data_IF_207490137387
#
_entry.id   IF_207490137387
#
_cell.length_a   1.000
_cell.length_b   1.000
_cell.length_c   1.000
_cell.angle_alpha   90.00
_cell.angle_beta   90.00
_cell.angle_gamma   90.00
#
_symmetry.space_group_name_H-M   'P 1'
#
loop_
_entity.id
_entity.type
_entity.pdbx_description
1 polymer ?
#
# COMPACT_ATOMS: atom_id res chain seq x y z
N UNK A 1 8.74 -60.03 66.56
CA UNK A 1 9.28 -59.72 65.33
C UNK A 1 8.53 -58.35 65.15
N UNK A 2 9.27 -57.39 64.78
CA UNK A 2 8.56 -56.23 64.32
C UNK A 2 8.71 -56.78 62.42
N UNK A 3 7.61 -55.79 62.14
CA UNK A 3 7.26 -55.96 60.63
C UNK A 3 8.39 -54.65 60.05
N UNK A 4 8.62 -55.35 58.83
CA UNK A 4 10.13 -54.68 57.78
C UNK A 4 9.23 -53.38 57.01
N UNK A 5 9.67 -52.36 57.44
CA UNK A 5 9.07 -51.22 56.57
C UNK A 5 9.53 -51.57 55.03
N UNK A 6 8.45 -51.52 54.24
CA UNK A 6 8.47 -51.26 52.37
C UNK A 6 8.75 -50.10 51.91
N UNK A 7 9.59 -49.60 51.73
CA UNK A 7 10.51 -48.87 50.77
C UNK A 7 9.75 -48.68 49.79
N UNK A 8 8.65 -47.60 49.74
CA UNK A 8 8.40 -47.49 48.04
C UNK A 8 9.12 -46.58 47.65
N UNK A 9 9.61 -47.10 45.94
CA UNK A 9 10.08 -46.58 45.33
C UNK A 9 9.30 -45.68 44.27
N UNK A 10 9.03 -44.61 44.95
CA UNK A 10 8.36 -43.00 43.79
C UNK A 10 9.34 -43.28 42.72
N UNK A 11 8.70 -44.05 41.31
CA UNK A 11 9.02 -43.51 39.81
C UNK A 11 8.54 -42.10 39.80
N UNK A 12 9.02 -41.10 39.47
CA UNK A 12 9.72 -39.92 39.04
C UNK A 12 8.72 -39.75 37.98
N UNK A 13 8.05 -39.18 37.78
CA UNK A 13 7.16 -39.72 36.64
C UNK A 13 8.33 -38.11 35.37
N UNK A 14 8.91 -38.81 34.68
CA UNK A 14 9.56 -37.63 33.92
C UNK A 14 9.15 -36.88 33.14
N UNK A 15 9.63 -35.11 33.14
CA UNK A 15 8.15 -34.58 32.65
C UNK A 15 7.73 -34.44 31.38
N UNK A 16 6.97 -34.35 31.10
CA UNK A 16 6.12 -34.93 29.98
C UNK A 16 6.85 -34.55 28.03
N UNK A 17 8.10 -34.94 28.24
CA UNK A 17 8.82 -34.02 27.33
C UNK A 17 7.81 -34.08 25.55
N UNK A 18 6.82 -34.82 25.57
CA UNK A 18 5.90 -34.51 24.58
C UNK A 18 5.62 -33.13 24.46
N UNK A 19 4.24 -33.02 26.07
CA UNK A 19 4.12 -31.54 26.07
C UNK A 19 4.83 -30.21 25.83
N UNK A 20 6.11 -30.97 26.26
CA UNK A 20 7.03 -29.29 26.31
C UNK A 20 7.15 -29.25 24.97
N UNK A 21 7.50 -29.99 24.52
CA UNK A 21 7.61 -30.38 23.06
C UNK A 21 6.25 -29.37 22.47
N UNK A 22 5.41 -29.80 22.42
CA UNK A 22 3.91 -29.81 21.69
C UNK A 22 3.37 -27.87 22.02
N UNK A 23 4.17 -27.33 23.54
CA UNK A 23 3.82 -26.29 23.43
C UNK A 23 5.02 -25.44 23.09
N UNK A 24 6.34 -25.45 23.03
CA UNK A 24 7.07 -25.08 22.64
C UNK A 24 7.01 -24.93 20.86
N UNK A 25 6.82 -25.62 20.22
CA UNK A 25 6.62 -25.27 18.40
C UNK A 25 5.53 -24.25 17.92
N UNK A 26 4.59 -24.25 18.85
CA UNK A 26 3.76 -23.03 18.61
C UNK A 26 4.48 -21.60 18.89
N UNK A 27 4.75 -21.25 20.12
CA UNK A 27 5.53 -20.08 20.90
C UNK A 27 6.56 -20.10 19.87
N UNK A 28 7.81 -20.60 19.59
CA UNK A 28 8.86 -20.41 18.29
C UNK A 28 8.03 -20.16 17.03
N UNK A 29 7.44 -20.63 16.55
CA UNK A 29 6.69 -20.06 14.82
C UNK A 29 6.01 -18.84 15.89
N UNK A 30 5.16 -18.42 16.50
CA UNK A 30 4.67 -17.06 16.90
C UNK A 30 5.88 -16.28 17.04
N UNK A 31 6.97 -16.47 17.92
CA UNK A 31 8.07 -15.53 18.10
C UNK A 31 8.63 -15.56 16.90
N UNK A 32 9.26 -16.24 15.56
CA UNK A 32 9.57 -16.04 14.71
C UNK A 32 8.93 -15.38 13.44
N UNK A 33 7.54 -15.29 14.02
CA UNK A 33 6.73 -14.61 13.08
C UNK A 33 6.93 -12.82 13.64
N UNK A 34 6.81 -12.93 15.00
CA UNK A 34 7.16 -11.33 15.92
C UNK A 34 8.70 -10.65 15.11
N UNK A 35 9.57 -11.65 14.93
CA UNK A 35 11.00 -11.47 14.69
C UNK A 35 11.20 -11.06 13.00
N UNK A 36 10.40 -11.85 12.20
CA UNK A 36 9.94 -11.71 10.72
C UNK A 36 9.46 -9.85 10.46
N UNK A 37 8.27 -9.51 11.67
CA UNK A 37 7.96 -8.45 11.41
C UNK A 37 8.63 -7.27 11.81
N UNK A 38 9.90 -7.04 13.09
CA UNK A 38 10.88 -6.05 13.03
C UNK A 38 11.69 -6.51 11.96
N UNK A 39 12.02 -7.55 11.29
CA UNK A 39 13.09 -7.57 10.65
C UNK A 39 12.33 -6.98 9.49
N UNK A 40 11.46 -6.85 8.48
CA UNK A 40 10.46 -6.04 7.95
C UNK A 40 10.42 -4.85 7.96
N UNK A 41 10.21 -4.46 9.38
CA UNK A 41 9.91 -3.01 9.72
C UNK A 41 11.08 -2.52 9.72
N UNK A 42 12.55 -3.25 10.08
CA UNK A 42 13.98 -2.29 9.98
C UNK A 42 14.03 -2.71 8.32
N UNK A 43 13.97 -3.17 7.01
CA UNK A 43 14.41 -3.60 6.38
C UNK A 43 15.12 -2.67 5.35
N UNK A 44 14.67 -1.20 5.51
CA UNK A 44 15.65 -0.33 5.12
C UNK A 44 16.87 -0.11 6.25
N UNK A 45 17.11 -0.24 7.35
CA UNK A 45 18.50 -0.38 7.66
C UNK A 45 19.24 -1.49 7.61
N UNK A 46 18.39 -2.31 7.11
CA UNK A 46 19.58 -4.04 6.40
C UNK A 46 19.63 -3.31 5.14
N UNK A 47 19.30 -2.62 4.33
CA UNK A 47 19.92 -2.53 3.24
C UNK A 47 18.90 -2.31 2.20
N UNK A 48 17.98 -2.49 2.59
CA UNK A 48 16.87 -2.34 1.35
C UNK A 48 16.22 -1.03 1.13
N UNK A 49 16.60 -0.79 -0.67
CA UNK A 49 16.87 0.79 -1.34
C UNK A 49 15.75 1.07 -1.45
N UNK A 50 14.60 1.49 0.03
CA UNK A 50 13.31 2.01 -0.58
C UNK A 50 13.33 3.27 0.32
N UNK A 51 13.81 3.55 1.30
CA UNK A 51 14.10 5.11 1.39
C UNK A 51 14.79 6.23 0.38
N UNK A 52 13.86 6.87 0.03
CA UNK A 52 14.24 7.67 -1.10
C UNK A 52 15.42 8.59 -0.33
N UNK A 53 16.30 8.57 -0.76
CA UNK A 53 17.70 9.55 0.27
C UNK A 53 16.85 10.78 -0.10
N UNK A 54 16.34 11.50 1.22
CA UNK A 54 15.78 12.81 1.53
C UNK A 54 15.46 13.90 0.32
N UNK A 55 14.43 13.73 -0.53
CA UNK A 55 14.66 14.43 -1.86
C UNK A 55 15.26 15.53 -1.40
N UNK A 56 16.54 16.19 -2.05
CA UNK A 56 17.45 17.52 -1.83
C UNK A 56 16.22 18.44 -2.00
N UNK A 57 15.83 18.87 -1.23
CA UNK A 57 15.54 20.29 -0.94
C UNK A 57 16.56 21.45 -1.37
N UNK A 58 16.75 20.98 -2.25
CA UNK A 58 17.93 22.43 -2.51
C UNK A 58 17.44 23.52 -2.34
N UNK A 59 17.12 24.55 -1.23
CA UNK A 59 16.69 26.21 -0.95
C UNK A 59 17.35 26.83 -2.32
N UNK A 60 18.06 26.08 -3.43
CA UNK A 60 18.68 26.88 -4.60
C UNK A 60 17.54 26.57 -5.33
N UNK A 61 17.47 27.68 -6.15
CA UNK A 61 15.91 27.26 -7.26
C UNK A 61 16.22 26.90 -8.66
N UNK A 62 15.77 26.17 -9.16
CA UNK A 62 16.55 24.72 -10.13
C UNK A 62 15.97 25.78 -11.44
N UNK A 63 17.04 25.50 -12.31
CA UNK A 63 16.66 26.16 -13.50
C UNK A 63 15.54 25.33 -14.07
N UNK A 64 14.71 26.05 -14.67
CA UNK A 64 13.42 25.42 -15.19
C UNK A 64 12.06 25.39 -14.61
N UNK A 65 10.86 26.21 -14.94
CA UNK A 65 9.62 26.28 -13.93
C UNK A 65 9.16 24.48 -13.78
N UNK A 66 9.31 24.67 -12.44
CA UNK A 66 8.83 22.97 -11.86
C UNK A 66 7.64 22.51 -12.35
N UNK A 67 7.28 21.71 -12.43
CA UNK A 67 6.04 21.12 -13.43
C UNK A 67 4.72 21.36 -12.39
N UNK A 68 3.82 21.52 -12.59
CA UNK A 68 2.26 21.41 -11.50
C UNK A 68 2.38 19.85 -11.81
N UNK A 69 2.22 19.45 -10.44
CA UNK A 69 1.42 18.22 -9.77
C UNK A 69 0.64 18.40 -9.09
N UNK A 70 -0.55 17.62 -9.48
CA UNK A 70 -1.57 17.60 -8.22
C UNK A 70 -1.86 15.79 -7.61
N UNK A 71 -2.25 15.90 -6.16
CA UNK A 71 -2.59 14.77 -5.72
C UNK A 71 -3.98 14.64 -5.85
N UNK A 72 -4.78 13.73 -6.42
CA UNK A 72 -5.98 13.11 -6.53
C UNK A 72 -6.33 12.13 -5.73
N UNK A 73 -7.12 12.27 -5.01
CA UNK A 73 -8.16 11.01 -3.83
C UNK A 73 -9.61 11.30 -3.71
N UNK A 74 -10.14 10.49 -2.74
CA UNK A 74 -11.39 10.23 -2.60
C UNK A 74 -11.71 8.90 -1.28
N UNK A 75 -12.43 9.69 -0.93
CA UNK A 75 -13.43 8.23 -0.19
C UNK A 75 -14.64 8.23 -0.69
N UNK A 76 -15.17 7.59 -1.04
CA UNK A 76 -16.64 7.01 -1.03
C UNK A 76 -17.44 6.87 0.19
N UNK A 77 -17.86 7.51 1.36
CA UNK A 77 -18.38 7.17 1.91
C UNK A 77 -19.85 6.55 1.25
N UNK A 78 -19.74 5.51 2.48
CA UNK A 78 -21.44 4.96 2.18
C UNK A 78 -23.03 5.15 2.93
N UNK A 79 -23.80 5.80 2.35
CA UNK A 79 -24.86 6.01 2.30
C UNK A 79 -26.13 4.96 2.48
N UNK A 80 -25.83 4.44 3.51
CA UNK A 80 -27.08 3.94 4.19
C UNK A 80 -26.66 2.79 5.50
N UNK A 81 -27.55 2.93 6.35
CA UNK A 81 -27.73 2.92 7.94
C UNK A 81 -27.64 1.18 8.40
N UNK A 82 -27.01 0.54 7.18
CA UNK A 82 -26.31 -0.79 7.64
C UNK A 82 -24.49 -0.52 8.61
N UNK A 83 -24.77 -1.05 9.63
CA UNK A 83 -23.51 -0.57 10.69
C UNK A 83 -22.31 -0.90 9.98
N UNK A 84 -21.29 -0.11 9.48
CA UNK A 84 -19.89 -0.40 8.93
C UNK A 84 -19.16 -1.35 9.03
N UNK A 85 -19.51 -2.19 7.42
CA UNK A 85 -18.58 -3.89 7.80
C UNK A 85 -17.05 -3.40 7.81
N UNK A 86 -16.38 -4.28 9.08
CA UNK A 86 -15.00 -4.47 8.93
C UNK A 86 -14.63 -3.51 8.29
N UNK A 87 -14.35 -3.76 6.67
CA UNK A 87 -13.60 -3.10 5.56
C UNK A 87 -14.49 -1.97 5.07
N UNK A 88 -15.44 -1.09 5.82
CA UNK A 88 -15.80 0.11 5.54
C UNK A 88 -14.79 1.57 5.36
N UNK A 89 -15.19 2.16 4.29
CA UNK A 89 -14.37 3.09 4.05
C UNK A 89 -14.86 4.25 5.03
N UNK A 90 -16.05 4.34 5.57
CA UNK A 90 -16.48 5.15 6.20
C UNK A 90 -15.32 6.24 7.61
N UNK A 91 -15.60 7.48 6.78
CA UNK A 91 -14.62 8.21 7.84
C UNK A 91 -13.14 7.97 7.36
N UNK A 92 -12.50 6.83 6.59
CA UNK A 92 -11.47 7.18 6.37
C UNK A 92 -10.37 8.33 5.52
N UNK A 93 -11.61 9.18 4.96
CA UNK A 93 -10.49 10.33 4.49
C UNK A 93 -10.19 11.47 5.86
N UNK A 94 -11.70 11.38 6.47
CA UNK A 94 -11.47 12.21 7.69
C UNK A 94 -10.31 12.14 8.96
N UNK A 95 -10.23 10.88 8.94
CA UNK A 95 -8.93 10.09 9.65
C UNK A 95 -7.59 10.61 8.68
N UNK A 96 -7.17 10.30 7.70
CA UNK A 96 -6.04 10.29 6.56
C UNK A 96 -5.72 11.83 5.70
N UNK A 97 -7.07 12.77 5.88
CA UNK A 97 -6.97 14.24 4.98
C UNK A 97 -5.71 14.93 5.42
N UNK A 98 -5.84 15.03 6.99
CA UNK A 98 -4.53 15.81 7.11
C UNK A 98 -3.17 15.69 6.74
N UNK A 99 -2.99 14.04 7.18
CA UNK A 99 -1.43 13.77 6.34
C UNK A 99 -1.66 13.99 4.58
N UNK A 100 -2.11 13.79 3.86
CA UNK A 100 -2.36 13.89 2.71
C UNK A 100 -2.30 15.54 2.61
N UNK A 101 -2.89 16.40 3.19
CA UNK A 101 -2.60 17.54 2.55
C UNK A 101 -1.50 18.40 3.43
N UNK A 102 -1.29 17.67 4.23
CA UNK A 102 0.49 18.50 4.93
C UNK A 102 1.40 18.01 3.87
N UNK A 103 1.27 16.71 3.65
CA UNK A 103 2.21 16.03 2.35
C UNK A 103 2.35 17.20 1.18
N UNK A 104 0.97 17.55 0.61
CA UNK A 104 1.24 17.65 -0.65
C UNK A 104 1.67 19.18 -0.46
N UNK A 105 1.10 20.13 0.68
CA UNK A 105 1.52 21.54 0.96
C UNK A 105 3.02 21.43 1.42
N UNK A 106 3.89 20.44 1.87
CA UNK A 106 5.24 20.40 1.61
C UNK A 106 5.91 19.62 0.59
N UNK A 107 5.02 19.12 -0.21
CA UNK A 107 5.92 19.40 -1.64
C UNK A 107 5.44 20.39 -3.07
N UNK A 108 4.70 21.29 -2.07
CA UNK A 108 4.39 22.31 -3.57
C UNK A 108 3.64 21.77 -4.86
N UNK A 109 2.59 20.85 -4.18
CA UNK A 109 1.59 20.00 -4.88
C UNK A 109 0.05 20.59 -4.88
N UNK A 110 -0.79 20.48 -5.29
CA UNK A 110 -2.05 20.95 -5.42
C UNK A 110 -2.81 19.75 -4.91
N UNK A 111 -4.04 20.04 -4.01
CA UNK A 111 -4.60 18.38 -3.28
C UNK A 111 -5.90 18.79 -3.65
N UNK A 112 -6.43 17.51 -4.44
CA UNK A 112 -7.57 17.45 -5.38
C UNK A 112 -8.61 16.31 -4.57
N UNK A 113 -9.98 16.67 -3.88
CA UNK A 113 -10.73 16.19 -3.22
C UNK A 113 -11.92 15.94 -4.45
N UNK A 114 -11.45 14.69 -4.53
CA UNK A 114 -12.81 13.91 -5.89
C UNK A 114 -13.90 13.39 -5.61
N UNK A 115 -14.26 13.63 -4.29
CA UNK A 115 -15.25 13.07 -3.97
C UNK A 115 -16.68 13.61 -4.99
N UNK A 116 -16.97 14.60 -5.53
CA UNK A 116 -17.77 15.37 -6.44
C UNK A 116 -17.96 14.38 -8.19
N UNK A 117 -16.84 13.46 -8.11
CA UNK A 117 -16.51 13.18 -9.30
C UNK A 117 -16.99 11.50 -9.28
N UNK A 118 -17.70 10.98 -8.45
CA UNK A 118 -17.94 9.58 -7.80
C UNK A 118 -19.28 9.51 -8.97
N UNK A 119 -18.75 8.32 -10.15
CA UNK A 119 -20.14 7.94 -10.41
C UNK A 119 -20.73 6.65 -10.01
N UNK A 120 -22.05 6.93 -9.62
CA UNK A 120 -22.87 5.81 -9.07
C UNK A 120 -22.95 5.09 -9.82
N UNK A 121 -22.97 4.78 -11.14
CA UNK A 121 -23.08 3.76 -12.27
C UNK A 121 -22.42 2.99 -12.08
N UNK A 122 -21.07 3.01 -11.23
CA UNK A 122 -19.90 1.73 -11.42
C UNK A 122 -19.90 2.22 -9.83
N UNK A 123 -19.11 0.61 -9.76
CA UNK A 123 -18.39 0.52 -8.24
C UNK A 123 -17.43 2.05 -7.69
N UNK A 124 -17.60 2.20 -6.96
CA UNK A 124 -16.61 3.34 -6.50
C UNK A 124 -15.35 3.61 -6.96
N UNK A 125 -14.28 2.47 -7.30
CA UNK A 125 -13.14 2.41 -7.03
C UNK A 125 -12.82 2.81 -8.54
N UNK A 126 -14.05 2.64 -9.24
CA UNK A 126 -13.83 3.58 -11.02
C UNK A 126 -13.55 4.63 -11.48
N UNK A 127 -14.34 5.71 -10.27
CA UNK A 127 -13.93 6.91 -10.07
C UNK A 127 -12.80 7.41 -10.46
N UNK A 128 -11.88 7.14 -9.42
CA UNK A 128 -10.45 6.94 -9.95
C UNK A 128 -10.08 7.76 -11.15
N UNK A 129 -11.08 6.95 -12.12
CA UNK A 129 -10.33 6.82 -13.66
C UNK A 129 -10.76 8.49 -14.56
N UNK A 130 -12.45 8.82 -13.58
CA UNK A 130 -12.84 9.93 -13.89
C UNK A 130 -11.88 11.33 -13.40
N UNK A 131 -11.69 10.76 -11.90
CA UNK A 131 -10.70 11.80 -11.04
C UNK A 131 -9.50 12.36 -11.87
N UNK A 132 -9.03 11.60 -12.15
CA UNK A 132 -7.65 11.52 -12.84
C UNK A 132 -7.46 12.40 -14.37
N UNK A 133 -8.77 11.93 -14.96
CA UNK A 133 -8.80 12.32 -16.47
C UNK A 133 -9.38 13.47 -16.44
N UNK A 134 -10.20 14.44 -15.39
CA UNK A 134 -10.95 15.45 -15.69
C UNK A 134 -9.85 16.60 -15.35
N UNK A 135 -8.76 16.38 -14.18
CA UNK A 135 -8.11 17.18 -13.99
C UNK A 135 -6.53 16.97 -15.16
N UNK A 136 -6.44 16.09 -16.24
CA UNK A 136 -5.18 15.87 -16.94
C UNK A 136 -4.79 17.00 -17.31
N UNK A 137 -5.22 17.69 -18.30
CA UNK A 137 -5.07 19.21 -19.08
C UNK A 137 -4.46 20.15 -18.35
N UNK A 138 -4.70 20.49 -16.68
CA UNK A 138 -4.13 21.60 -15.83
C UNK A 138 -3.04 20.95 -15.11
N UNK A 139 -2.32 19.86 -15.16
CA UNK A 139 -1.26 19.34 -14.23
C UNK A 139 -0.18 19.04 -15.54
N UNK A 140 0.79 18.88 -15.60
CA UNK A 140 2.12 18.27 -16.13
C UNK A 140 2.16 16.58 -15.37
N UNK A 141 1.29 16.30 -14.26
CA UNK A 141 1.32 15.34 -13.51
C UNK A 141 0.13 15.33 -12.50
N UNK A 142 -0.39 14.06 -12.68
CA UNK A 142 -1.45 13.37 -11.77
C UNK A 142 -0.94 12.33 -11.15
N UNK A 143 -1.11 12.78 -9.78
CA UNK A 143 -0.90 11.23 -8.36
C UNK A 143 -1.97 10.82 -7.95
N UNK A 144 -2.46 10.08 -8.60
CA UNK A 144 -3.60 9.12 -7.79
C UNK A 144 -3.31 8.13 -6.66
N UNK A 145 -3.72 8.78 -5.46
CA UNK A 145 -3.85 7.80 -4.36
C UNK A 145 -4.53 7.68 -3.66
N UNK A 146 -5.22 6.11 -3.29
CA UNK A 146 -6.58 5.67 -2.62
C UNK A 146 -6.44 6.73 -0.88
N UNK A 147 -7.61 6.83 -1.09
CA UNK A 147 -8.08 7.41 0.98
C UNK A 147 -7.10 6.36 1.82
N UNK A 148 -6.99 5.09 1.72
CA UNK A 148 -6.28 4.06 2.70
C UNK A 148 -4.85 3.89 2.64
N UNK A 149 -4.32 5.45 2.16
CA UNK A 149 -3.03 5.32 2.05
C UNK A 149 -2.44 6.75 2.95
N UNK A 150 -1.25 6.03 3.87
CA UNK A 150 -0.02 7.24 4.57
C UNK A 150 0.86 7.66 3.92
N UNK A 151 0.83 9.31 3.86
CA UNK A 151 2.59 9.15 3.41
C UNK A 151 3.08 9.51 4.35
N UNK A 152 4.77 9.38 4.19
CA UNK A 152 5.25 9.53 5.02
C UNK A 152 6.98 10.62 4.04
N UNK A 153 7.45 9.96 3.39
CA UNK A 153 8.43 10.82 2.93
C UNK A 153 8.68 11.56 1.69
N UNK A 154 8.94 12.08 1.04
CA UNK A 154 8.84 13.32 0.00
C UNK A 154 9.53 12.19 -1.38
N UNK A 155 8.75 12.24 -2.61
CA UNK A 155 9.25 11.53 -3.47
C UNK A 155 9.89 13.28 -4.12
N UNK A 156 10.74 13.23 -4.65
CA UNK A 156 11.06 14.63 -5.29
C UNK A 156 10.98 14.41 -6.93
N UNK A 157 10.60 15.69 -7.63
CA UNK A 157 10.61 15.56 -8.96
C UNK A 157 11.99 15.05 -9.89
N UNK A 158 12.92 14.61 -9.40
CA UNK A 158 14.05 14.00 -10.20
C UNK A 158 13.14 13.01 -11.78
N UNK A 159 12.70 11.95 -10.24
CA UNK A 159 12.27 10.84 -10.47
C UNK A 159 11.29 10.47 -11.38
N UNK A 160 10.27 11.74 -11.30
CA UNK A 160 9.47 12.06 -12.42
C UNK A 160 9.60 12.57 -13.75
N UNK A 161 10.42 13.53 -13.72
CA UNK A 161 11.13 14.17 -15.22
C UNK A 161 11.79 13.27 -16.02
N UNK A 162 12.42 11.70 -15.50
CA UNK A 162 12.60 10.88 -16.50
C UNK A 162 11.33 9.96 -16.59
N UNK A 163 10.45 9.95 -15.99
CA UNK A 163 9.25 8.92 -16.33
C UNK A 163 8.69 9.25 -17.95
N UNK A 164 8.02 7.94 -18.01
CA UNK A 164 7.24 7.62 -19.70
C UNK A 164 5.81 7.95 -18.53
N UNK A 165 5.06 8.67 -19.54
CA UNK A 165 3.07 8.71 -19.08
C UNK A 165 2.94 8.01 -17.95
N UNK A 166 2.95 6.68 -17.66
CA UNK A 166 2.35 6.02 -16.55
C UNK A 166 3.45 5.45 -15.68
N UNK A 167 2.87 6.03 -14.37
CA UNK A 167 4.05 4.88 -13.78
C UNK A 167 2.87 4.26 -12.93
N UNK A 168 3.32 3.32 -12.09
CA UNK A 168 2.90 2.04 -11.07
C UNK A 168 3.82 1.38 -10.59
N UNK A 169 2.91 0.60 -9.56
CA UNK A 169 3.96 -0.40 -9.18
C UNK A 169 2.98 -1.98 -8.69
N UNK A 170 3.73 -2.96 -8.58
CA UNK A 170 2.81 -4.10 -8.67
C UNK A 170 3.40 -4.46 -7.04
N UNK A 171 2.30 -5.53 -6.68
CA UNK A 171 2.33 -6.74 -5.58
C UNK A 171 2.48 -8.21 -5.86
N UNK A 172 1.82 -8.83 -4.47
CA UNK A 172 1.82 -10.19 -4.84
C UNK A 172 0.85 -10.54 -6.23
N UNK A 173 -0.23 -9.40 -6.70
CA UNK A 173 -1.28 -9.77 -7.58
C UNK A 173 -1.07 -9.28 -8.86
N UNK A 174 -0.19 -9.02 -8.97
CA UNK A 174 0.69 -7.82 -10.53
C UNK A 174 0.84 -6.04 -10.39
N UNK A 175 0.25 -5.51 -11.32
CA UNK A 175 0.16 -4.23 -10.88
C UNK A 175 -0.88 -3.78 -10.00
N UNK A 176 -1.00 -2.50 -9.43
CA UNK A 176 -1.76 -2.27 -8.52
C UNK A 176 -1.52 -0.39 -8.51
N UNK A 177 -3.07 -0.76 -9.00
CA UNK A 177 -4.38 0.76 -9.67
C UNK A 177 -4.87 1.69 -8.20
N UNK A 178 -4.06 1.49 -7.05
CA UNK A 178 -4.39 2.27 -5.66
C UNK A 178 -3.71 3.32 -5.68
N UNK A 179 -2.33 3.43 -6.40
CA UNK A 179 -1.31 4.54 -6.16
C UNK A 179 -0.83 4.42 -7.69
N UNK A 180 -0.93 5.11 -7.96
CA UNK A 180 -0.34 5.74 -9.86
C UNK A 180 -0.01 7.34 -10.52
N UNK A 181 0.83 7.64 -11.36
CA UNK A 181 1.16 8.46 -11.85
C UNK A 181 0.95 9.05 -13.34
N UNK A 182 0.71 9.57 -13.54
CA UNK A 182 0.04 10.40 -15.14
C UNK A 182 0.88 11.44 -15.50
N UNK A 183 1.36 11.33 -16.12
CA UNK A 183 1.80 12.70 -17.53
C UNK A 183 0.64 12.86 -18.05
N UNK A 184 0.37 14.43 -18.32
CA UNK A 184 -0.31 15.22 -18.93
C UNK A 184 0.72 14.83 -20.55
N UNK A 185 -0.22 13.73 -21.76
CA UNK A 185 0.12 13.39 -23.01
C UNK A 185 -1.00 13.26 -23.18
N UNK A 186 -1.35 13.34 -25.26
CA UNK A 186 -2.49 12.30 -25.73
C UNK A 186 -2.17 10.90 -25.57
N UNK A 187 -1.34 9.82 -24.97
CA UNK A 187 -1.10 8.76 -24.98
C UNK A 187 -1.74 8.43 -23.58
N UNK A 188 -1.93 9.03 -21.86
CA UNK A 188 -2.27 8.89 -21.17
C UNK A 188 -4.01 9.48 -21.31
N UNK A 189 -4.44 10.65 -22.21
CA UNK A 189 -6.10 10.90 -22.02
C UNK A 189 -6.49 9.48 -23.18
N UNK A 190 -6.01 8.77 -23.75
CA UNK A 190 -6.16 7.75 -24.66
C UNK A 190 -6.48 6.63 -23.90
N UNK A 191 -5.35 6.26 -22.78
CA UNK A 191 -5.00 5.14 -21.87
C UNK A 191 -6.56 5.42 -20.35
N UNK A 192 -6.91 6.55 -20.61
CA UNK A 192 -7.48 6.49 -19.33
C UNK A 192 -8.87 6.41 -20.41
N UNK A 193 -9.45 6.96 -21.39
CA UNK A 193 -10.75 6.25 -22.06
C UNK A 193 -10.77 5.07 -21.96
N UNK A 194 -9.95 4.53 -22.77
CA UNK A 194 -10.17 3.20 -22.68
C UNK A 194 -10.10 2.28 -21.35
N UNK A 195 -9.43 2.55 -20.61
CA UNK A 195 -9.25 1.76 -19.06
C UNK A 195 -10.84 2.35 -18.33
N UNK A 196 -11.93 3.41 -18.50
CA UNK A 196 -12.91 3.88 -18.31
C UNK A 196 -13.41 2.91 -19.13
N UNK A 197 -13.82 2.43 -20.61
CA UNK A 197 -14.40 1.81 -21.19
C UNK A 197 -14.48 0.37 -21.18
N UNK A 198 -13.77 -0.26 -20.06
CA UNK A 198 -13.42 -1.58 -19.84
C UNK A 198 -14.70 -2.40 -18.97
N UNK A 199 -15.74 -1.92 -19.92
CA UNK A 199 -17.01 -2.58 -19.25
C UNK A 199 -17.68 -3.99 -18.76
N UNK A 200 -16.53 -4.50 -19.41
CA UNK A 200 -16.60 -6.09 -18.84
C UNK A 200 -15.97 -6.28 -17.55
N UNK A 201 -15.61 -5.43 -16.80
CA UNK A 201 -14.54 -6.01 -15.46
C UNK A 201 -15.65 -4.79 -14.61
N UNK A 202 -16.35 -4.47 -15.13
CA UNK A 202 -17.57 -3.73 -13.89
C UNK A 202 -18.17 -4.86 -12.83
N UNK A 203 -17.97 -4.71 -11.66
CA UNK A 203 -18.98 -5.63 -10.80
C UNK A 203 -19.26 -4.96 -9.83
N UNK A 204 -20.38 -5.09 -9.22
CA UNK A 204 -20.80 -4.34 -8.32
C UNK A 204 -20.82 -5.54 -6.92
N UNK A 205 -20.95 -5.65 -5.78
CA UNK A 205 -21.19 -6.20 -4.65
C UNK A 205 -19.65 -7.14 -4.78
N UNK A 206 -18.81 -7.01 -5.05
CA UNK A 206 -17.27 -7.94 -5.41
C UNK A 206 -16.37 -7.47 -4.63
N UNK A 207 -15.79 -8.25 -4.11
CA UNK A 207 -14.21 -7.79 -3.09
C UNK A 207 -12.93 -7.51 -3.78
N UNK A 208 -13.15 -8.10 -5.33
CA UNK A 208 -12.31 -7.89 -6.33
C UNK A 208 -12.56 -6.73 -6.77
N UNK A 209 -11.27 -6.16 -7.30
CA UNK A 209 -10.98 -4.50 -7.72
C UNK A 209 -11.44 -4.42 -9.02
N UNK A 210 -12.22 -3.87 -9.96
CA UNK A 210 -12.71 -4.66 -11.04
C UNK A 210 -12.02 -3.36 -12.35
N UNK A 211 -11.22 -2.44 -11.82
CA UNK A 211 -10.62 -1.27 -12.32
C UNK A 211 -9.26 -1.67 -11.97
N UNK A 212 -8.79 -2.09 -11.15
CA UNK A 212 -7.81 -2.92 -10.99
C UNK A 212 -7.29 -4.00 -12.14
N UNK A 213 -8.25 -4.59 -12.46
CA UNK A 213 -8.05 -6.11 -12.98
C UNK A 213 -7.93 -5.69 -14.67
N UNK A 214 -8.90 -4.30 -14.52
CA UNK A 214 -9.22 -3.51 -16.15
C UNK A 214 -7.81 -3.09 -16.30
N UNK A 215 -6.79 -2.28 -15.78
CA UNK A 215 -5.52 -1.42 -15.89
C UNK A 215 -4.54 -2.92 -16.18
N UNK A 216 -4.07 -3.91 -15.22
CA UNK A 216 -3.60 -5.22 -15.82
C UNK A 216 -3.61 -5.85 -17.38
N UNK A 217 -5.45 -5.85 -17.65
CA UNK A 217 -5.57 -6.40 -19.12
C UNK A 217 -5.23 -5.43 -19.75
N UNK A 218 -5.15 -3.88 -19.51
CA UNK A 218 -4.87 -3.23 -20.75
C UNK A 218 -3.19 -3.46 -20.91
N UNK A 219 -2.45 -2.94 -20.09
CA UNK A 219 -1.11 -2.93 -19.86
C UNK A 219 -0.38 -4.29 -20.14
N UNK A 220 -1.21 -5.23 -19.81
CA UNK A 220 -0.38 -6.79 -20.56
C UNK A 220 -0.82 -7.18 -21.90
N UNK A 221 -1.92 -6.28 -22.60
CA UNK A 221 -2.30 -6.49 -23.66
C UNK A 221 -1.42 -5.01 -24.77
N UNK A 222 -0.78 -4.30 -24.43
CA UNK A 222 0.13 -3.05 -24.95
C UNK A 222 1.21 -3.63 -26.00
N UNK A 223 1.34 -3.91 -27.20
CA UNK A 223 2.53 -4.17 -28.13
C UNK A 223 3.93 -3.88 -26.84
N UNK A 224 5.04 -4.30 -26.96
CA UNK A 224 6.42 -4.50 -26.23
C UNK A 224 6.63 -3.10 -26.70
N UNK A 225 6.66 -2.79 -27.44
CA UNK A 225 7.50 -1.03 -27.74
C UNK A 225 6.09 0.04 -27.10
N UNK A 226 4.83 -0.22 -26.76
CA UNK A 226 4.23 0.96 -26.56
C UNK A 226 4.39 0.81 -24.86
N UNK A 227 4.05 -0.39 -24.32
CA UNK A 227 4.64 -0.68 -23.08
C UNK A 227 6.31 -0.14 -22.56
N UNK A 228 6.99 -0.04 -23.43
CA UNK A 228 8.39 0.22 -22.79
C UNK A 228 8.80 1.97 -23.24
N UNK A 229 7.90 2.35 -23.91
CA UNK A 229 7.68 3.68 -24.37
C UNK A 229 7.00 4.30 -23.24
N UNK A 230 6.30 3.97 -22.70
CA UNK A 230 4.73 4.49 -22.03
C UNK A 230 4.35 3.81 -20.80
N UNK A 231 4.77 3.40 -20.32
CA UNK A 231 4.56 2.32 -19.03
C UNK A 231 6.01 2.00 -18.13
N UNK A 232 5.96 2.51 -16.82
CA UNK A 232 7.30 2.15 -15.93
C UNK A 232 6.44 1.29 -14.96
N UNK A 233 6.73 -0.13 -14.69
CA UNK A 233 6.25 -0.93 -13.59
C UNK A 233 7.90 -0.61 -12.45
N UNK A 234 7.51 -0.04 -11.24
CA UNK A 234 8.49 0.17 -10.72
C UNK A 234 9.27 -0.53 -9.71
N UNK A 235 10.53 -1.09 -9.50
CA UNK A 235 11.35 -1.76 -9.86
C UNK A 235 11.06 -2.29 -8.32
N UNK A 236 10.83 -1.57 -7.08
CA UNK A 236 10.45 -2.16 -5.55
C UNK A 236 8.95 -1.37 -5.25
N UNK A 237 8.16 -2.33 -4.70
CA UNK A 237 6.41 -2.35 -4.41
C UNK A 237 7.10 -0.64 -3.32
N UNK A 238 8.02 -1.33 -2.31
CA UNK A 238 7.92 -0.27 -1.13
C UNK A 238 8.04 1.69 -1.91
N UNK A 239 8.68 1.68 -3.09
CA UNK A 239 8.94 2.74 -3.17
C UNK A 239 7.44 3.71 -3.56
N UNK A 240 6.65 3.18 -3.67
CA UNK A 240 5.21 3.69 -3.27
C UNK A 240 3.94 3.17 -3.23
N UNK A 241 3.95 2.16 -2.66
CA UNK A 241 2.80 0.84 -2.22
C UNK A 241 3.24 -0.50 -1.52
N UNK A 242 4.12 0.16 -0.45
CA UNK A 242 4.39 -0.64 1.05
C UNK A 242 2.96 -1.11 2.07
N UNK A 243 3.00 -2.07 1.66
CA UNK A 243 1.98 -2.70 2.76
C UNK A 243 2.49 -2.79 4.24
N UNK A 244 1.42 -2.92 5.42
CA UNK A 244 1.64 -3.46 6.47
C UNK A 244 2.04 -5.18 6.85
N UNK A 245 3.23 -5.47 7.45
CA UNK A 245 3.45 -6.74 7.74
C UNK A 245 2.99 -7.07 8.98
N UNK A 246 2.22 -8.09 9.38
CA UNK A 246 2.22 -8.32 10.79
C UNK A 246 1.81 -9.90 10.69
N UNK A 247 1.95 -11.26 12.00
CA UNK A 247 1.93 -12.06 12.23
C UNK A 247 0.42 -12.55 11.63
N UNK A 248 0.14 -13.33 10.74
CA UNK A 248 -1.20 -13.89 10.18
C UNK A 248 -0.97 -15.04 9.30
N UNK A 249 -1.60 -15.99 9.49
CA UNK A 249 -1.26 -17.22 8.47
C UNK A 249 -1.04 -16.65 6.66
N UNK A 250 -1.72 -15.74 6.62
CA UNK A 250 -1.74 -15.31 5.15
C UNK A 250 0.01 -14.74 5.03
N UNK A 251 0.27 -13.82 6.21
CA UNK A 251 1.43 -13.44 5.91
C UNK A 251 2.34 -14.33 5.71
N UNK A 252 2.39 -15.20 7.11
CA UNK A 252 3.32 -15.95 6.80
C UNK A 252 3.48 -16.98 5.60
N UNK A 253 2.39 -17.45 4.93
CA UNK A 253 2.10 -18.41 3.59
C UNK A 253 2.90 -16.96 2.74
N UNK A 254 2.69 -16.23 2.87
CA UNK A 254 3.07 -14.94 1.65
C UNK A 254 4.68 -15.24 1.90
N UNK A 255 5.39 -14.50 2.98
CA UNK A 255 6.50 -14.81 3.66
C UNK A 255 7.35 -16.19 3.26
N UNK A 256 6.82 -17.14 3.12
CA UNK A 256 7.39 -18.47 3.03
C UNK A 256 7.34 -18.97 1.06
N UNK A 257 6.58 -18.33 0.68
CA UNK A 257 6.04 -18.73 -0.39
C UNK A 257 6.88 -17.80 -1.59
N UNK A 258 6.83 -16.54 -1.16
CA UNK A 258 7.43 -15.40 -1.89
C UNK A 258 8.24 -14.39 -1.22
N UNK A 259 9.55 -15.46 -0.65
CA UNK A 259 9.96 -13.83 0.08
C UNK A 259 10.15 -13.03 -0.46
N UNK A 260 11.18 -12.80 -1.29
CA UNK A 260 11.48 -11.61 -2.28
C UNK A 260 10.38 -10.34 -2.49
N UNK A 261 9.14 -10.97 -2.96
CA UNK A 261 8.13 -10.04 -2.87
C UNK A 261 7.49 -9.44 -1.63
N UNK A 262 7.79 -10.46 -0.60
CA UNK A 262 7.49 -9.75 0.61
C UNK A 262 8.24 -8.74 0.91
N UNK A 263 9.71 -8.71 0.94
CA UNK A 263 10.35 -8.31 1.13
C UNK A 263 10.56 -6.73 0.38
N UNK A 264 10.44 -6.56 -0.96
CA UNK A 264 10.38 -5.95 -1.61
C UNK A 264 9.03 -5.03 -1.23
N UNK A 265 7.65 -5.22 -0.81
CA UNK A 265 6.73 -4.76 -0.42
C UNK A 265 6.18 -4.69 1.10
N UNK A 266 6.33 -5.16 1.93
CA UNK A 266 6.56 -4.95 3.51
C UNK A 266 6.59 -3.66 3.89
N UNK A 267 6.27 -2.67 4.36
CA UNK A 267 6.40 -1.50 4.89
C UNK A 267 7.60 -1.58 5.80
N UNK A 268 8.35 -0.48 5.93
CA UNK A 268 9.78 -0.55 6.43
C UNK A 268 9.74 0.91 7.01
N UNK A 269 10.32 1.70 7.90
CA UNK A 269 10.55 2.77 8.38
C UNK A 269 11.58 3.50 7.17
N UNK A 270 10.58 5.01 6.90
CA UNK A 270 11.49 5.55 6.06
C UNK A 270 11.08 5.60 4.52
N UNK A 271 9.87 4.35 4.62
CA UNK A 271 8.95 4.23 3.06
C UNK A 271 8.45 5.09 2.83
N UNK A 272 8.01 5.44 1.31
CA UNK A 272 7.45 6.81 0.72
C UNK A 272 6.05 6.74 1.32
N UNK A 273 5.41 5.44 1.47
CA UNK A 273 3.71 5.66 2.08
C UNK A 273 3.56 4.19 2.44
N UNK A 274 2.78 4.03 3.74
CA UNK A 274 1.76 2.81 3.62
C UNK A 274 0.39 2.46 3.08
N UNK A 275 0.18 1.92 2.45
CA UNK A 275 -1.10 1.36 1.98
C UNK A 275 -1.73 0.26 2.54
N UNK A 276 -3.25 0.46 2.85
CA UNK A 276 -3.91 -0.75 3.75
C UNK A 276 -4.61 -1.19 2.83
N UNK A 277 -4.78 -1.82 1.75
CA UNK A 277 -5.01 -2.53 0.63
C UNK A 277 -5.99 -3.65 1.37
N UNK A 278 -6.94 -3.64 1.73
CA UNK A 278 -7.54 -5.19 1.85
C UNK A 278 -7.76 -5.93 3.43
N UNK A 279 -6.95 -4.37 4.26
CA UNK A 279 -7.20 -4.44 5.37
C UNK A 279 -8.39 -4.18 6.23
N UNK A 280 -8.91 -4.91 6.98
CA UNK A 280 -9.85 -4.38 7.89
C UNK A 280 -9.23 -3.22 9.12
N UNK A 281 -10.58 -3.00 9.43
CA UNK A 281 -10.18 -2.04 10.66
C UNK A 281 -9.33 -0.33 10.38
N UNK A 282 -9.41 -0.20 8.90
CA UNK A 282 -8.78 0.99 8.41
C UNK A 282 -8.35 2.28 9.52
N UNK A 283 -9.62 2.45 10.07
CA UNK A 283 -9.76 4.12 10.69
C UNK A 283 -8.51 3.84 12.27
N UNK A 284 -8.53 2.57 12.69
CA UNK A 284 -7.29 2.08 13.60
C UNK A 284 -5.63 1.95 12.91
N UNK A 285 -5.63 1.09 11.55
CA UNK A 285 -4.28 1.16 11.87
C UNK A 285 -4.34 2.44 11.08
N UNK A 286 -4.91 3.73 10.57
CA UNK A 286 -4.38 4.91 10.09
C UNK A 286 -4.00 5.67 11.84
N UNK A 287 -4.70 5.73 12.83
CA UNK A 287 -4.16 6.43 13.56
C UNK A 287 -3.21 5.66 14.23
N UNK A 288 -2.92 4.09 14.36
CA UNK A 288 -1.66 3.29 14.67
C UNK A 288 -0.33 4.09 13.85
N UNK A 289 -0.57 4.03 12.57
CA UNK A 289 0.64 4.47 11.60
C UNK A 289 1.15 5.68 12.21
N UNK A 290 -0.23 7.03 11.98
CA UNK A 290 0.39 8.61 12.13
C UNK A 290 0.54 8.80 13.07
N UNK A 291 -0.26 8.13 14.47
CA UNK A 291 0.64 7.90 15.81
C UNK A 291 2.32 7.83 15.58
N UNK A 292 2.99 6.45 14.89
CA UNK A 292 4.09 6.12 15.10
C UNK A 292 5.01 7.18 14.26
N UNK A 293 4.57 7.60 13.34
CA UNK A 293 5.10 8.65 12.60
C UNK A 293 5.40 9.90 13.56
N UNK A 294 4.72 10.42 14.32
CA UNK A 294 4.86 11.39 15.24
C UNK A 294 5.83 10.86 16.12
N UNK A 295 5.64 9.81 16.64
CA UNK A 295 7.07 9.71 17.31
C UNK A 295 8.33 9.22 16.76
N UNK A 296 8.19 8.65 15.86
CA UNK A 296 9.59 8.96 15.26
C UNK A 296 10.22 10.50 14.50
N UNK A 297 8.92 11.22 14.52
CA UNK A 297 9.63 12.67 14.24
C UNK A 297 10.20 13.40 15.31
N UNK A 298 9.96 12.70 16.35
CA UNK A 298 10.58 13.59 17.67
C UNK A 298 12.04 13.13 18.45
#
# INVERSE_FOLDING_TARGET
>A
MAPRSSVRWTKSRAPNRRLWLLLSLPLLALASLHAAAAILRGANALGRRCALAGAEYSATSPPHPRPRIAMVSFSAEENSGGGGGRRSFRGVMDAVGGNKRAYTERMGYDFIDARRLVDPNRPPNWSKILAVRSHLRHYDWLFWNDAESILNVAIGYSGLQASPDLVVTEDFNGVNSGVFFFRRSEWSEKFLDTWWNQTSFVRFGSTLSGDNAAMKHLIDSLPSKELGDHVRVSPMQCLFNSYPWFPTWKNAYRLISSPLTTWRGAYSDGDFMVHLAGLDEKKKWIAKILRELREAGR
#
